data_IF_684832879821
#
_entry.id   IF_684832879821
#
_cell.length_a   1.000
_cell.length_b   1.000
_cell.length_c   1.000
_cell.angle_alpha   90.00
_cell.angle_beta   90.00
_cell.angle_gamma   90.00
#
_symmetry.space_group_name_H-M   'P 1'
#
loop_
_entity.id
_entity.type
_entity.pdbx_description
1 polymer ?
#
# COMPACT_ATOMS: atom_id res chain seq x y z
N UNK A 1 9.72 51.16 -17.34
CA UNK A 1 10.04 50.17 -16.20
C UNK A 1 8.54 50.30 -15.13
N UNK A 2 7.84 51.25 -14.80
CA UNK A 2 6.40 50.86 -13.67
C UNK A 2 6.20 50.07 -14.25
N UNK A 3 5.38 49.96 -15.67
CA UNK A 3 4.69 49.14 -16.49
C UNK A 3 5.02 47.77 -16.42
N UNK A 4 5.93 47.40 -16.82
CA UNK A 4 6.67 46.65 -16.72
C UNK A 4 6.23 45.67 -15.46
N UNK A 5 6.74 46.26 -14.13
CA UNK A 5 6.65 45.73 -12.70
C UNK A 5 5.35 45.42 -12.17
N UNK A 6 4.51 46.19 -12.62
CA UNK A 6 3.05 45.91 -12.57
C UNK A 6 2.50 44.80 -12.93
N UNK A 7 2.55 44.20 -14.34
CA UNK A 7 2.95 43.47 -15.09
C UNK A 7 2.69 42.03 -14.69
N UNK A 8 4.16 42.34 -14.22
CA UNK A 8 5.01 41.16 -13.70
C UNK A 8 4.12 40.43 -12.29
N UNK A 9 4.11 41.55 -11.01
CA UNK A 9 2.89 41.13 -10.25
C UNK A 9 1.94 40.68 -10.78
N UNK A 10 0.96 41.45 -11.48
CA UNK A 10 -0.55 40.38 -11.65
C UNK A 10 -0.22 39.30 -12.61
N UNK A 11 1.05 39.09 -13.59
CA UNK A 11 0.89 37.60 -13.93
C UNK A 11 1.74 36.76 -12.94
N UNK A 12 2.26 37.36 -11.64
CA UNK A 12 2.65 36.45 -10.35
C UNK A 12 1.27 36.06 -9.09
N UNK A 13 0.76 37.08 -9.09
CA UNK A 13 -0.64 36.83 -8.45
C UNK A 13 -1.69 35.86 -9.45
N UNK A 14 -1.57 35.77 -10.31
CA UNK A 14 -2.84 34.80 -11.61
C UNK A 14 -1.97 33.58 -10.94
N UNK A 15 -0.94 33.43 -11.34
CA UNK A 15 -0.07 32.26 -11.46
C UNK A 15 -0.16 31.45 -9.66
N UNK A 16 -0.15 32.22 -8.82
CA UNK A 16 -0.03 32.10 -7.14
C UNK A 16 -1.80 31.63 -7.21
N UNK A 17 -2.78 31.97 -7.92
CA UNK A 17 -3.82 31.49 -7.52
C UNK A 17 -4.63 30.56 -8.52
N UNK A 18 -3.59 30.63 -9.60
CA UNK A 18 -3.81 29.06 -10.07
C UNK A 18 -3.10 27.96 -10.29
N UNK A 19 -2.07 27.88 -8.56
CA UNK A 19 -1.50 26.53 -8.47
C UNK A 19 -2.16 25.97 -6.84
N UNK A 20 -2.97 25.26 -7.64
CA UNK A 20 -4.21 24.35 -6.52
C UNK A 20 -2.74 23.53 -6.04
N UNK A 21 -2.60 23.66 -4.65
CA UNK A 21 -2.01 22.65 -4.29
C UNK A 21 -2.32 21.05 -4.18
N UNK A 22 -1.42 20.60 -4.87
CA UNK A 22 -1.55 19.14 -4.74
C UNK A 22 -1.57 18.66 -4.01
N UNK A 23 -2.88 17.35 -3.20
CA UNK A 23 -2.70 16.83 -2.10
C UNK A 23 -2.04 15.29 -2.32
N UNK A 24 -1.00 14.77 -1.54
CA UNK A 24 -0.35 13.74 -1.77
C UNK A 24 -0.85 12.26 -1.42
N UNK A 25 -2.05 12.71 -0.79
CA UNK A 25 -3.40 12.00 0.25
C UNK A 25 -4.21 11.89 0.14
N UNK A 26 -5.18 10.69 0.59
CA UNK A 26 -6.58 11.31 -0.13
C UNK A 26 -7.16 12.22 0.62
N UNK A 27 -8.18 12.67 -0.47
CA UNK A 27 -9.01 14.04 -0.38
C UNK A 27 -9.70 13.67 1.39
N UNK A 28 -9.45 14.91 2.16
CA UNK A 28 -10.70 14.90 2.75
C UNK A 28 -11.94 15.07 2.34
N UNK A 29 -12.98 14.26 3.45
CA UNK A 29 -14.61 14.22 3.39
C UNK A 29 -15.01 15.93 3.63
N UNK A 30 -16.14 16.07 2.56
CA UNK A 30 -16.88 17.34 2.84
C UNK A 30 -18.50 17.53 3.42
N UNK A 31 -18.40 16.04 3.87
CA UNK A 31 -19.67 15.64 4.64
C UNK A 31 -19.10 14.35 5.58
N UNK A 32 -19.93 14.29 6.71
CA UNK A 32 -19.86 12.73 7.41
C UNK A 32 -19.44 11.76 6.78
N UNK A 33 -20.04 11.31 5.84
CA UNK A 33 -20.02 10.18 5.13
C UNK A 33 -20.39 9.77 3.53
N UNK A 34 -19.64 9.06 2.89
CA UNK A 34 -19.56 8.85 1.30
C UNK A 34 -19.63 7.06 0.87
N UNK A 35 -20.94 6.28 1.50
CA UNK A 35 -20.70 4.89 1.24
C UNK A 35 -20.48 4.80 0.10
N UNK A 36 -19.49 4.05 -0.20
CA UNK A 36 -19.30 3.74 -2.34
C UNK A 36 -20.15 2.70 -2.58
N UNK A 37 -20.34 2.82 -3.75
CA UNK A 37 -21.41 1.92 -4.58
C UNK A 37 -20.07 1.26 -5.31
N UNK A 38 -21.31 0.01 -5.46
CA UNK A 38 -20.54 -1.16 -6.62
C UNK A 38 -19.75 -0.42 -7.19
N UNK A 39 -18.42 -0.77 -7.79
CA UNK A 39 -18.26 -0.69 -9.23
C UNK A 39 -18.96 -0.61 -11.01
N UNK A 40 -19.40 -1.79 -10.41
CA UNK A 40 -20.41 -2.17 -11.58
C UNK A 40 -21.93 -1.72 -11.84
N UNK A 41 -22.18 -1.23 -10.64
CA UNK A 41 -23.50 0.05 -10.67
C UNK A 41 -23.16 1.67 -10.78
N UNK A 42 -21.58 1.83 -11.32
CA UNK A 42 -21.37 3.27 -11.24
C UNK A 42 -21.28 3.49 -12.52
N UNK A 43 -22.25 4.68 -13.00
CA UNK A 43 -22.31 4.81 -14.36
C UNK A 43 -21.09 5.53 -14.82
N UNK A 44 -20.47 6.51 -14.28
CA UNK A 44 -19.21 7.25 -14.18
C UNK A 44 -17.75 6.79 -13.36
N UNK A 45 -16.55 7.31 -13.72
CA UNK A 45 -15.49 6.40 -13.51
C UNK A 45 -14.90 8.69 -12.60
N UNK A 46 -14.67 8.40 -11.56
CA UNK A 46 -14.46 9.41 -10.69
C UNK A 46 -13.13 9.51 -9.74
N UNK A 47 -12.45 10.15 -9.18
CA UNK A 47 -11.63 10.01 -8.03
C UNK A 47 -11.93 9.57 -6.94
N UNK A 48 -11.87 8.45 -6.54
CA UNK A 48 -12.56 7.20 -5.40
C UNK A 48 -13.67 6.85 -5.68
N UNK A 49 -14.44 6.56 -5.26
CA UNK A 49 -15.72 5.94 -5.61
C UNK A 49 -17.32 7.23 -5.47
N UNK A 50 -18.42 6.77 -6.47
CA UNK A 50 -19.25 7.34 -5.94
C UNK A 50 -20.10 7.31 -5.05
N UNK A 51 -21.09 8.21 -4.40
CA UNK A 51 -21.75 7.71 -3.21
C UNK A 51 -23.00 7.04 -3.48
N UNK A 52 -22.87 6.22 -2.35
CA UNK A 52 -24.69 6.02 -2.46
C UNK A 52 -25.44 6.78 -1.83
N UNK A 53 -26.89 6.64 -2.02
CA UNK A 53 -28.17 7.50 -1.47
C UNK A 53 -27.64 7.57 -0.18
N UNK A 54 -27.58 8.80 0.53
CA UNK A 54 -27.60 8.62 2.32
C UNK A 54 -28.87 8.20 3.01
N UNK A 55 -30.24 8.75 2.57
CA UNK A 55 -31.33 8.11 2.77
C UNK A 55 -31.52 6.51 2.92
N UNK A 56 -30.65 6.24 2.08
CA UNK A 56 -30.48 4.08 1.91
C UNK A 56 -29.44 3.60 2.83
N UNK A 57 -28.47 4.57 3.65
CA UNK A 57 -27.53 4.01 4.14
C UNK A 57 -27.56 4.05 5.69
N UNK A 58 -27.04 2.76 5.62
CA UNK A 58 -27.67 1.72 7.16
C UNK A 58 -26.25 1.70 7.82
N UNK A 59 -26.47 0.98 9.14
CA UNK A 59 -24.97 0.22 9.78
C UNK A 59 -23.80 -0.79 9.25
N UNK A 60 -24.61 -1.77 8.20
CA UNK A 60 -24.25 -2.83 8.04
C UNK A 60 -23.34 -2.22 6.05
N UNK A 61 -23.27 -0.72 6.07
CA UNK A 61 -22.41 -0.09 4.77
C UNK A 61 -21.15 0.05 5.53
N UNK A 62 -21.37 0.50 6.67
CA UNK A 62 -20.19 0.55 7.63
C UNK A 62 -19.32 -0.57 8.42
N UNK A 63 -20.08 -1.58 8.40
CA UNK A 63 -19.66 -3.26 8.91
C UNK A 63 -18.96 -4.15 8.35
N UNK A 64 -17.78 -4.64 8.80
CA UNK A 64 -17.53 -5.70 8.40
C UNK A 64 -17.14 -7.04 9.51
N UNK A 65 -16.96 -8.43 9.62
CA UNK A 65 -17.12 -9.19 10.42
C UNK A 65 -15.69 -10.11 9.63
N UNK A 66 -15.48 -10.78 10.69
CA UNK A 66 -14.47 -11.66 10.01
C UNK A 66 -12.86 -12.08 10.61
N UNK A 67 -12.33 -10.44 10.90
CA UNK A 67 -11.06 -10.27 10.60
C UNK A 67 -10.38 -11.12 12.34
N UNK A 68 -11.53 -11.44 13.27
CA UNK A 68 -11.26 -12.46 14.21
C UNK A 68 -10.85 -14.06 13.69
N UNK A 69 -11.16 -14.44 12.52
CA UNK A 69 -10.97 -15.24 11.81
C UNK A 69 -9.15 -15.58 11.52
N UNK A 70 -8.25 -16.66 11.28
CA UNK A 70 -7.16 -16.46 10.64
C UNK A 70 -7.39 -17.10 9.21
N UNK A 71 -6.30 -15.82 8.08
CA UNK A 71 -6.69 -16.72 6.86
C UNK A 71 -5.96 -18.01 6.90
N UNK A 72 -5.72 -18.44 5.33
CA UNK A 72 -4.97 -19.41 5.20
C UNK A 72 -3.74 -19.42 4.65
N UNK A 73 -2.59 -19.62 5.27
CA UNK A 73 -1.15 -19.77 5.28
C UNK A 73 -0.84 -20.97 4.48
N UNK A 74 -1.45 -21.28 3.80
CA UNK A 74 -0.92 -22.79 3.02
C UNK A 74 -0.57 -22.54 1.74
N UNK A 75 0.36 -21.76 1.55
CA UNK A 75 1.05 -21.01 0.39
C UNK A 75 2.49 -20.99 0.36
N UNK A 76 3.19 -20.35 -0.48
CA UNK A 76 4.51 -20.55 -0.68
C UNK A 76 5.25 -19.64 0.18
N UNK A 77 4.46 -18.18 0.51
CA UNK A 77 5.29 -17.65 1.01
C UNK A 77 4.76 -17.45 2.93
N UNK A 78 3.92 -18.64 2.55
CA UNK A 78 3.51 -19.01 4.23
C UNK A 78 2.41 -18.06 5.07
N UNK A 79 2.43 -17.08 4.44
CA UNK A 79 1.78 -15.83 4.39
C UNK A 79 0.52 -15.58 3.96
N UNK A 80 -0.74 -14.70 4.69
CA UNK A 80 -1.71 -14.27 4.17
C UNK A 80 -2.17 -12.55 4.72
N UNK A 81 -2.50 -11.95 3.81
CA UNK A 81 -2.90 -10.42 4.19
C UNK A 81 -4.84 -10.52 4.08
N UNK A 82 -5.36 -10.31 5.11
CA UNK A 82 -7.05 -9.84 4.86
C UNK A 82 -6.97 -8.43 4.86
N UNK A 83 -7.17 -7.88 3.60
CA UNK A 83 -7.55 -6.55 3.34
C UNK A 83 -8.90 -6.15 3.87
N UNK A 84 -9.66 -4.87 4.56
CA UNK A 84 -10.27 -3.81 4.69
C UNK A 84 -10.27 -2.86 4.29
N UNK A 85 -10.29 -2.68 3.18
CA UNK A 85 -10.17 -1.30 2.22
C UNK A 85 -11.56 -1.13 1.50
N UNK A 86 -11.83 0.29 0.83
CA UNK A 86 -13.09 0.40 0.51
C UNK A 86 -13.70 -0.40 -0.66
N UNK A 87 -13.04 -0.99 -1.12
CA UNK A 87 -13.53 -2.04 -2.05
C UNK A 87 -14.68 -3.28 -1.65
N UNK A 88 -14.03 -3.18 -0.28
CA UNK A 88 -14.63 -4.50 0.69
C UNK A 88 -15.09 -4.16 1.80
N UNK A 89 -15.35 -2.84 2.29
CA UNK A 89 -16.18 -2.13 2.86
C UNK A 89 -16.50 -0.67 2.55
N UNK A 90 -17.75 -0.59 1.92
CA UNK A 90 -17.66 0.56 0.91
C UNK A 90 -17.93 2.28 2.15
N UNK A 91 -18.31 1.87 3.14
CA UNK A 91 -18.06 2.94 4.51
C UNK A 91 -16.68 3.63 5.00
N UNK A 92 -15.85 3.15 4.40
CA UNK A 92 -14.25 3.68 4.34
C UNK A 92 -14.23 4.82 3.16
N UNK A 93 -14.89 5.17 1.77
CA UNK A 93 -14.98 5.72 1.34
C UNK A 93 -14.83 7.03 1.66
N UNK A 94 -14.22 7.98 1.20
CA UNK A 94 -13.65 9.59 1.45
C UNK A 94 -13.08 9.67 2.74
N UNK A 95 -12.67 8.70 3.76
CA UNK A 95 -12.39 8.47 5.52
C UNK A 95 -10.93 8.04 5.49
N UNK A 96 -9.60 8.63 4.08
CA UNK A 96 -8.90 8.00 3.99
C UNK A 96 -7.97 7.16 5.18
N UNK A 97 -8.56 5.65 5.24
CA UNK A 97 -8.07 4.99 6.26
C UNK A 97 -8.53 3.52 5.71
N UNK A 98 -7.62 2.50 5.92
CA UNK A 98 -8.34 1.33 5.66
C UNK A 98 -7.27 0.31 7.11
N UNK A 99 -7.65 -0.93 7.14
CA UNK A 99 -7.20 -1.99 7.96
C UNK A 99 -6.60 -3.20 7.26
N UNK A 100 -5.80 -3.63 7.46
CA UNK A 100 -5.81 -5.84 7.36
C UNK A 100 -5.22 -6.44 8.69
N UNK A 101 -5.74 -7.40 8.54
CA UNK A 101 -5.31 -8.40 9.55
C UNK A 101 -3.85 -9.00 8.38
N UNK A 102 -2.36 -9.47 9.05
CA UNK A 102 -2.02 -10.36 8.62
C UNK A 102 -1.43 -11.59 9.38
N UNK A 103 -2.01 -13.06 8.51
CA UNK A 103 -1.36 -14.21 9.55
C UNK A 103 -0.22 -14.72 8.71
N UNK A 104 0.53 -15.33 9.91
CA UNK A 104 2.12 -15.91 9.53
C UNK A 104 1.97 -17.09 9.90
N UNK A 105 2.29 -18.19 8.81
CA UNK A 105 2.89 -19.54 9.16
C UNK A 105 4.56 -19.53 10.05
N UNK A 106 4.84 -20.64 10.62
CA UNK A 106 6.49 -20.49 10.72
C UNK A 106 6.87 -20.29 9.80
N UNK A 107 8.11 -18.99 9.68
CA UNK A 107 8.75 -18.57 8.71
C UNK A 107 7.90 -18.22 7.75
N UNK A 108 6.90 -17.70 7.62
CA UNK A 108 5.97 -17.09 6.94
C UNK A 108 6.85 -15.87 6.71
N UNK A 109 6.45 -15.24 5.42
CA UNK A 109 7.27 -14.01 5.12
C UNK A 109 5.96 -13.33 3.69
N UNK A 110 5.76 -11.92 4.33
CA UNK A 110 4.66 -11.26 3.74
C UNK A 110 6.32 -10.15 2.84
N UNK A 111 6.12 -10.16 2.01
CA UNK A 111 7.33 -10.02 0.51
C UNK A 111 8.19 -9.02 0.87
N UNK A 112 9.19 -8.34 0.22
CA UNK A 112 9.25 -7.45 0.27
C UNK A 112 8.14 -6.34 -0.85
N UNK A 113 7.66 -5.14 -0.48
CA UNK A 113 6.33 -4.76 -0.88
C UNK A 113 6.48 -3.07 -0.57
N UNK A 114 5.49 -2.11 -1.38
CA UNK A 114 5.13 -0.82 -0.72
C UNK A 114 3.65 -0.58 -0.88
N UNK A 115 3.53 0.61 -0.04
CA UNK A 115 2.03 1.24 -0.63
C UNK A 115 2.25 2.56 -1.35
N UNK A 116 2.20 2.27 -2.45
CA UNK A 116 2.55 4.21 -2.82
C UNK A 116 1.25 4.84 -2.93
N UNK A 117 -0.14 4.97 -1.84
CA UNK A 117 -0.55 5.95 -1.61
C UNK A 117 -1.43 5.89 0.17
N UNK A 118 -0.48 5.16 1.12
CA UNK A 118 -0.45 4.94 2.54
C UNK A 118 0.55 5.16 2.80
N UNK A 119 1.16 5.35 4.25
CA UNK A 119 1.81 5.17 5.34
C UNK A 119 1.18 3.79 6.14
N UNK A 120 1.94 3.07 6.45
CA UNK A 120 1.12 1.15 7.36
C UNK A 120 1.75 1.72 9.16
N UNK A 121 0.78 1.47 9.78
CA UNK A 121 1.11 1.46 10.97
C UNK A 121 0.94 -0.23 11.24
N UNK A 122 2.05 -0.82 11.71
CA UNK A 122 1.77 -2.63 12.36
C UNK A 122 2.12 -2.69 13.80
N UNK A 123 0.59 -3.32 14.29
CA UNK A 123 0.80 -3.85 15.54
C UNK A 123 0.85 -5.27 15.85
N UNK A 124 1.66 -5.68 16.30
CA UNK A 124 1.53 -7.51 16.74
C UNK A 124 0.45 -8.02 17.75
N UNK A 125 -0.01 -8.82 17.40
CA UNK A 125 -1.33 -9.34 17.94
C UNK A 125 -0.06 -10.87 19.08
N UNK A 126 -0.07 -11.70 18.33
CA UNK A 126 0.79 -12.83 18.36
C UNK A 126 2.16 -13.00 17.86
N UNK A 127 3.04 -13.97 18.60
CA UNK A 127 3.95 -14.88 17.77
C UNK A 127 5.17 -13.39 17.82
N UNK A 128 6.35 -13.70 16.82
CA UNK A 128 7.29 -12.44 16.50
C UNK A 128 7.88 -12.72 15.23
N UNK A 129 7.66 -10.73 15.21
CA UNK A 129 8.46 -10.56 13.29
C UNK A 129 9.59 -9.93 13.26
N UNK A 130 10.30 -10.59 12.21
CA UNK A 130 11.47 -8.97 12.35
C UNK A 130 10.70 -8.45 11.08
N UNK A 131 11.03 -6.96 11.08
CA UNK A 131 10.11 -6.12 10.11
C UNK A 131 11.28 -5.38 9.77
N UNK A 132 11.23 -4.83 8.69
CA UNK A 132 12.07 -3.66 8.37
C UNK A 132 11.83 -3.10 7.15
N UNK A 133 12.18 -1.60 6.61
CA UNK A 133 12.12 -1.31 5.37
C UNK A 133 13.45 -0.64 5.20
N UNK A 134 13.51 -0.32 3.63
CA UNK A 134 14.70 0.32 3.29
C UNK A 134 14.81 2.05 3.06
N UNK A 135 15.82 2.40 3.45
CA UNK A 135 15.94 3.98 2.68
C UNK A 135 15.67 4.21 1.24
N UNK A 136 15.18 5.56 0.86
CA UNK A 136 15.06 6.04 -0.55
C UNK A 136 16.85 5.56 -0.46
N UNK A 137 17.35 5.98 -1.89
CA UNK A 137 18.60 6.05 -2.61
C UNK A 137 19.56 7.39 -1.74
N UNK A 138 20.39 6.74 -0.93
CA UNK A 138 21.20 7.97 -0.40
C UNK A 138 22.11 8.25 -1.85
N UNK A 139 22.97 10.01 -1.14
CA UNK A 139 24.08 9.87 -2.50
C UNK A 139 25.20 8.93 -3.11
N UNK A 140 25.88 9.22 -4.03
CA UNK A 140 26.22 8.65 -4.75
C UNK A 140 27.60 7.67 -4.33
N UNK A 141 27.59 6.20 -4.50
CA UNK A 141 28.41 5.34 -3.71
C UNK A 141 28.18 5.05 -2.27
N UNK A 142 26.59 5.38 -1.86
CA UNK A 142 26.14 5.06 -0.47
C UNK A 142 24.91 3.49 -0.98
N UNK A 143 24.64 2.74 0.17
CA UNK A 143 23.94 1.45 0.00
C UNK A 143 22.90 2.29 1.19
N UNK A 144 21.26 1.82 0.55
CA UNK A 144 20.56 2.07 0.42
C UNK A 144 20.17 1.41 2.60
N UNK A 145 19.84 2.53 3.21
CA UNK A 145 19.66 2.03 4.75
C UNK A 145 18.65 1.21 5.05
N UNK A 146 18.97 -0.57 5.71
CA UNK A 146 17.62 -1.23 6.19
C UNK A 146 17.57 -0.57 7.92
N UNK A 147 16.16 -0.05 7.79
CA UNK A 147 15.88 0.40 9.53
C UNK A 147 14.67 -1.04 9.84
N UNK A 148 15.14 -1.76 11.22
CA UNK A 148 14.17 -3.41 11.06
C UNK A 148 14.63 -3.26 12.86
N UNK A 149 13.87 -4.25 13.00
CA UNK A 149 13.65 -4.82 14.46
C UNK A 149 12.95 -5.87 14.64
N UNK A 150 13.01 -6.71 15.35
CA UNK A 150 11.98 -8.37 15.89
C UNK A 150 10.87 -7.28 16.97
N UNK A 151 9.79 -7.22 16.47
CA UNK A 151 8.57 -7.08 17.23
C UNK A 151 8.12 -8.66 18.20
N UNK A 152 7.26 -8.18 19.62
CA UNK A 152 6.69 -9.25 20.26
C UNK A 152 5.27 -8.57 20.22
N UNK A 153 4.53 -8.96 21.01
CA UNK A 153 3.06 -8.88 21.37
C UNK A 153 3.24 -7.77 21.48
N UNK A 154 2.25 -6.94 21.27
CA UNK A 154 2.09 -5.27 21.87
C UNK A 154 2.63 -4.43 21.60
N UNK A 155 4.17 -4.67 20.46
CA UNK A 155 5.01 -4.17 20.08
C UNK A 155 4.21 -3.15 18.42
N UNK A 156 4.59 -2.39 18.69
CA UNK A 156 4.19 -1.39 17.16
C UNK A 156 5.62 -0.78 16.22
N UNK A 157 4.97 -0.47 15.09
CA UNK A 157 6.17 -0.47 14.07
C UNK A 157 5.58 0.39 12.65
N UNK A 158 6.01 1.25 12.43
CA UNK A 158 6.02 1.91 11.09
C UNK A 158 6.45 2.03 9.52
N UNK A 159 5.82 1.79 8.48
CA UNK A 159 6.52 1.88 7.23
C UNK A 159 5.45 3.26 6.86
N UNK A 160 6.74 4.10 6.75
CA UNK A 160 6.52 5.23 5.58
C UNK A 160 5.78 4.79 4.22
N UNK A 161 4.79 5.70 3.51
CA UNK A 161 4.36 5.77 2.72
C UNK A 161 5.49 5.19 1.46
N UNK A 162 5.58 4.89 0.38
CA UNK A 162 6.18 4.44 -0.80
C UNK A 162 7.80 3.62 -0.46
N UNK A 163 8.08 3.63 0.28
CA UNK A 163 9.16 2.39 0.81
C UNK A 163 8.91 1.21 1.15
N UNK A 164 10.03 0.36 0.45
CA UNK A 164 9.98 -0.78 0.29
C UNK A 164 10.11 -1.61 1.78
N UNK A 165 9.41 -2.53 2.39
CA UNK A 165 9.26 -3.11 3.40
C UNK A 165 8.71 -4.62 3.51
N UNK A 166 8.70 -5.13 4.01
CA UNK A 166 8.57 -6.27 4.92
C UNK A 166 8.28 -6.88 5.82
N UNK A 167 7.58 -8.51 6.14
CA UNK A 167 7.68 -8.66 7.56
C UNK A 167 8.51 -10.18 7.39
N UNK A 168 8.91 -10.79 8.17
CA UNK A 168 8.77 -12.36 8.48
C UNK A 168 8.97 -12.67 9.99
N UNK A 169 8.25 -13.87 9.74
CA UNK A 169 7.94 -14.75 11.00
C UNK A 169 8.95 -15.68 11.69
N UNK A 170 9.73 -15.37 12.40
CA UNK A 170 11.37 -15.49 12.86
C UNK A 170 10.97 -15.95 14.41
N UNK A 171 9.72 -16.36 14.83
CA UNK A 171 8.90 -17.12 15.56
C UNK A 171 8.82 -18.69 15.66
N UNK A 172 8.74 -19.71 16.82
CA UNK A 172 8.52 -21.04 16.97
C UNK A 172 7.50 -21.48 16.44
N UNK A 173 6.37 -20.18 16.67
CA UNK A 173 4.49 -20.71 16.29
C UNK A 173 4.21 -19.59 15.22
N UNK A 174 3.06 -19.93 14.81
CA UNK A 174 2.40 -18.64 13.56
C UNK A 174 2.25 -17.41 14.46
N UNK A 175 1.97 -16.46 13.58
CA UNK A 175 2.31 -14.96 14.14
C UNK A 175 1.16 -14.58 13.74
N UNK A 176 0.54 -13.31 14.04
CA UNK A 176 -0.87 -12.14 13.55
C UNK A 176 -0.29 -10.95 14.04
N UNK A 177 -0.49 -10.44 13.01
CA UNK A 177 -0.66 -8.60 13.40
C UNK A 177 -1.99 -8.31 12.45
N UNK A 178 -1.84 -7.02 12.97
CA UNK A 178 -2.57 -5.88 12.59
C UNK A 178 -1.93 -4.51 11.58
N UNK A 179 -2.66 -4.07 10.64
CA UNK A 179 -2.12 -3.34 9.88
C UNK A 179 -2.95 -1.94 9.79
N UNK A 180 -2.70 -0.91 10.57
CA UNK A 180 -3.70 0.18 10.13
C UNK A 180 -2.93 0.99 9.16
N UNK A 181 -3.79 1.73 7.92
CA UNK A 181 -3.22 2.24 6.72
C UNK A 181 -3.76 3.60 6.27
N UNK A 182 -2.97 4.67 6.02
CA UNK A 182 -3.32 6.12 5.89
C UNK A 182 -4.22 6.51 4.33
N UNK A 183 -4.88 5.47 3.86
CA UNK A 183 -5.68 5.68 2.64
C UNK A 183 -6.55 4.50 2.74
N UNK A 184 -8.05 5.27 2.23
CA UNK A 184 -8.87 4.01 1.86
C UNK A 184 -8.61 3.08 0.88
N UNK A 185 -7.73 3.27 0.05
CA UNK A 185 -6.90 2.29 -1.09
C UNK A 185 -5.53 2.60 -1.20
N UNK A 186 -4.82 2.40 -0.14
CA UNK A 186 -2.89 1.89 -0.09
C UNK A 186 -2.52 1.63 -1.44
N UNK A 187 -3.09 0.40 -1.86
CA UNK A 187 -2.30 0.15 -3.25
C UNK A 187 -1.09 -0.73 -2.57
N UNK A 188 -1.03 -2.24 -3.21
CA UNK A 188 -0.14 -3.21 -2.78
C UNK A 188 1.07 -3.38 -4.06
N UNK A 189 2.41 -2.90 -4.48
CA UNK A 189 3.13 -3.18 -5.29
C UNK A 189 3.80 -4.49 -4.45
N UNK A 190 4.34 -5.86 -4.64
CA UNK A 190 5.02 -6.97 -4.37
C UNK A 190 6.14 -6.73 -5.21
N UNK A 191 7.37 -6.38 -4.46
CA UNK A 191 8.25 -5.68 -5.63
C UNK A 191 8.84 -6.93 -6.99
N UNK A 192 9.17 -8.59 -6.32
CA UNK A 192 9.49 -9.55 -6.70
C UNK A 192 8.27 -9.47 -7.94
N UNK A 193 7.26 -9.76 -7.81
CA UNK A 193 5.70 -9.76 -8.90
C UNK A 193 5.79 -8.60 -9.76
N UNK A 194 6.23 -7.36 -8.99
CA UNK A 194 5.98 -6.30 -10.18
C UNK A 194 7.44 -6.38 -10.77
N UNK A 195 8.41 -6.85 -10.81
CA UNK A 195 9.41 -7.14 -11.57
C UNK A 195 9.46 -8.25 -12.76
N UNK A 196 9.60 -9.54 -11.79
CA UNK A 196 9.45 -10.41 -13.11
C UNK A 196 8.04 -11.11 -13.19
N UNK A 197 6.83 -10.99 -12.21
CA UNK A 197 5.77 -11.40 -12.69
C UNK A 197 4.57 -10.24 -13.52
N UNK A 198 5.20 -9.60 -13.74
CA UNK A 198 4.22 -8.17 -14.88
C UNK A 198 3.70 -8.95 -16.25
N UNK A 199 2.35 -8.58 -16.39
CA UNK A 199 1.60 -8.85 -17.72
C UNK A 199 1.26 -7.56 -18.65
N UNK A 200 2.10 -7.44 -19.61
CA UNK A 200 3.11 -8.25 -20.59
C UNK A 200 4.41 -8.42 -19.60
N UNK A 201 5.31 -9.11 -19.63
CA UNK A 201 6.64 -9.33 -18.95
C UNK A 201 7.46 -8.25 -19.26
N UNK A 202 8.12 -7.78 -18.40
CA UNK A 202 9.24 -6.29 -18.22
C UNK A 202 10.55 -6.95 -19.50
N UNK A 203 10.78 -6.26 -20.59
CA UNK A 203 11.74 -6.37 -21.03
C UNK A 203 13.27 -7.36 -20.32
N UNK A 204 13.44 -8.81 -20.95
CA UNK A 204 14.73 -9.27 -20.27
C UNK A 204 16.09 -8.18 -20.57
N UNK A 205 16.46 -7.58 -21.37
CA UNK A 205 17.61 -6.27 -21.35
C UNK A 205 17.56 -5.73 -20.42
N UNK A 206 16.12 -4.99 -20.26
CA UNK A 206 15.87 -4.08 -18.85
C UNK A 206 16.29 -4.89 -17.60
N UNK A 207 15.65 -6.25 -17.10
CA UNK A 207 15.83 -6.37 -16.58
C UNK A 207 17.81 -6.96 -16.01
N UNK A 208 17.65 -7.42 -17.19
CA UNK A 208 19.58 -7.75 -17.34
C UNK A 208 20.78 -7.26 -16.81
N UNK A 209 20.53 -5.54 -17.54
CA UNK A 209 21.09 -4.74 -17.14
C UNK A 209 21.16 -4.19 -16.16
N UNK A 210 19.34 -3.91 -15.88
CA UNK A 210 18.92 -3.36 -14.11
C UNK A 210 19.56 -3.86 -12.80
N UNK A 211 19.86 -5.64 -12.95
CA UNK A 211 19.87 -6.26 -11.87
C UNK A 211 21.72 -6.94 -11.94
N UNK A 212 22.31 -6.39 -13.20
CA UNK A 212 23.66 -6.95 -14.11
C UNK A 212 23.83 -7.95 -13.60
N UNK A 213 22.95 -9.06 -14.11
CA UNK A 213 23.26 -10.39 -13.94
C UNK A 213 22.61 -10.90 -15.85
N UNK A 214 23.13 -12.31 -15.81
CA UNK A 214 22.78 -13.03 -17.10
C UNK A 214 21.23 -12.64 -17.54
N UNK A 215 20.87 -12.86 -18.75
CA UNK A 215 19.40 -13.25 -19.40
C UNK A 215 18.90 -14.50 -18.59
N UNK A 216 19.60 -15.48 -18.86
CA UNK A 216 19.60 -16.84 -18.36
C UNK A 216 18.72 -16.86 -16.46
N UNK A 217 19.26 -15.84 -16.12
CA UNK A 217 18.54 -15.69 -14.89
C UNK A 217 17.41 -15.03 -14.45
N UNK A 218 17.10 -13.63 -15.62
CA UNK A 218 16.47 -12.93 -15.50
C UNK A 218 15.21 -13.65 -16.15
N UNK A 219 15.63 -15.11 -17.19
CA UNK A 219 14.29 -15.93 -17.45
C UNK A 219 13.80 -16.79 -16.34
N UNK A 220 14.61 -17.60 -15.59
CA UNK A 220 14.28 -18.29 -14.65
C UNK A 220 13.53 -17.53 -13.53
N UNK A 221 13.79 -16.46 -13.00
CA UNK A 221 12.90 -15.34 -11.88
C UNK A 221 11.82 -15.17 -12.63
N UNK A 222 11.26 -15.16 -14.01
CA UNK A 222 10.83 -14.96 -14.48
C UNK A 222 9.06 -15.73 -15.08
N UNK A 223 10.20 -17.29 -15.15
CA UNK A 223 9.20 -18.10 -15.08
C UNK A 223 8.62 -18.63 -13.78
N UNK A 224 8.88 -18.32 -12.45
CA UNK A 224 8.57 -18.38 -11.45
C UNK A 224 7.07 -17.79 -10.99
N UNK A 225 6.46 -19.10 -9.99
CA UNK A 225 5.41 -18.91 -9.76
C UNK A 225 5.03 -17.48 -8.62
N UNK A 226 4.55 -16.41 -9.03
CA UNK A 226 4.47 -15.27 -7.95
C UNK A 226 3.10 -15.46 -7.22
N UNK A 227 2.95 -15.78 -6.05
CA UNK A 227 2.23 -16.06 -5.01
C UNK A 227 1.81 -14.79 -4.75
N UNK A 228 0.42 -14.19 -4.92
CA UNK A 228 -0.36 -12.57 -4.24
C UNK A 228 -0.82 -13.37 -2.87
N UNK A 229 -0.33 -13.32 -2.10
CA UNK A 229 -0.32 -12.98 -0.45
C UNK A 229 -1.29 -11.79 -0.25
N UNK A 230 -2.01 -10.52 -0.87
CA UNK A 230 -2.41 -9.75 -0.48
C UNK A 230 -4.32 -9.91 -0.60
#
# INVERSE_FOLDING_TARGET
>A
MALSLKFLVVTTAILALASSPSTASDPSPLQDFCVAVNDSKATVFVNGKVCKDPKLVTADDFFRSGLNKPGNTSNQLGSVVTAVNVNNLPGLNTLGISVARIDFARRGLNPPHTHPRGTEVLVVLKGRLYVGFVLSNPGPNMKNKLLTKILNPGDVFVFPQGLVHFQLNVGKTNAIAFAGLSSQNPGVITIANAVFGSDPPINDDVLAKAFQIDKKVIDHLQEQFWWDNN
#
